data_IF_872139935838
#
_entry.id   IF_872139935838
#
_cell.length_a   1.000
_cell.length_b   1.000
_cell.length_c   1.000
_cell.angle_alpha   90.00
_cell.angle_beta   90.00
_cell.angle_gamma   90.00
#
_symmetry.space_group_name_H-M   'P 1'
#
loop_
_entity.id
_entity.type
_entity.pdbx_description
1 polymer ?
#
# COMPACT_ATOMS: atom_id res chain seq x y z
N UNK A 1 12.09 7.61 -9.80
CA UNK A 1 10.10 7.82 -9.44
C UNK A 1 9.85 7.99 -8.38
N UNK A 2 9.06 8.69 -8.26
CA UNK A 2 9.16 9.10 -6.72
C UNK A 2 7.36 7.89 -6.30
N UNK A 3 7.99 7.01 -5.48
CA UNK A 3 7.36 6.30 -4.73
C UNK A 3 6.68 6.69 -3.89
N UNK A 4 5.59 7.41 -3.92
CA UNK A 4 4.50 8.23 -3.02
C UNK A 4 3.76 6.63 -2.67
N UNK A 5 3.81 5.96 -2.12
CA UNK A 5 2.84 5.21 -1.16
C UNK A 5 1.97 5.71 0.05
N UNK A 6 1.44 6.93 -0.19
CA UNK A 6 0.67 8.39 0.24
C UNK A 6 -0.42 8.19 -0.77
N UNK A 7 -1.83 8.47 -0.31
CA UNK A 7 -3.18 8.65 -1.20
C UNK A 7 -3.46 9.41 0.02
N UNK A 8 -4.45 10.72 -0.29
CA UNK A 8 -5.21 11.61 0.81
C UNK A 8 -6.83 11.10 -0.06
N UNK A 9 -7.76 11.10 0.46
CA UNK A 9 -9.69 11.17 0.07
C UNK A 9 -10.22 11.88 1.00
N UNK A 10 -10.94 12.53 0.61
CA UNK A 10 -11.75 13.50 1.34
C UNK A 10 -13.16 13.40 0.52
N UNK A 11 -14.47 13.14 1.83
CA UNK A 11 -15.84 13.34 1.47
C UNK A 11 -16.61 13.85 2.30
N UNK A 12 -17.90 14.36 2.42
CA UNK A 12 -18.93 14.90 3.25
C UNK A 12 -19.27 13.41 3.99
N UNK A 13 -19.35 12.66 3.79
CA UNK A 13 -20.30 11.38 4.17
C UNK A 13 -18.93 10.30 3.98
N UNK A 14 -19.00 9.42 5.16
CA UNK A 14 -17.96 8.17 5.28
C UNK A 14 -18.55 7.53 4.43
N UNK A 15 -19.88 7.20 3.84
CA UNK A 15 -20.07 6.23 2.32
C UNK A 15 -19.22 6.27 1.42
N UNK A 16 -19.66 8.29 0.82
CA UNK A 16 -18.93 8.44 0.17
C UNK A 16 -17.71 8.58 -0.26
N UNK A 17 -16.66 8.53 1.30
CA UNK A 17 -15.27 8.03 1.56
C UNK A 17 -14.73 6.57 0.96
N UNK A 18 -15.55 6.14 1.46
CA UNK A 18 -15.54 4.64 0.83
C UNK A 18 -15.47 4.35 -0.31
N UNK A 19 -16.65 4.35 -0.86
CA UNK A 19 -16.85 4.51 -2.30
C UNK A 19 -15.41 5.36 -3.37
N UNK A 20 -15.34 5.95 -2.77
CA UNK A 20 -13.87 7.23 -3.36
C UNK A 20 -12.67 6.20 -3.14
N UNK A 21 -12.75 5.37 -2.04
CA UNK A 21 -11.15 4.50 -1.64
C UNK A 21 -11.94 3.04 -2.53
N UNK A 22 -12.50 2.64 -2.39
CA UNK A 22 -12.89 1.44 -3.68
C UNK A 22 -12.27 1.79 -5.26
N UNK A 23 -13.23 2.96 -5.71
CA UNK A 23 -12.92 2.98 -6.89
C UNK A 23 -11.52 3.39 -7.04
N UNK A 24 -10.79 4.36 -6.04
CA UNK A 24 -9.43 4.24 -6.64
C UNK A 24 -8.64 3.16 -6.50
N UNK A 25 -8.54 2.01 -5.69
CA UNK A 25 -8.17 0.83 -5.46
C UNK A 25 -8.13 0.40 -7.02
N UNK A 26 -9.78 -0.15 -7.32
CA UNK A 26 -9.79 -1.00 -8.86
C UNK A 26 -9.13 0.12 -9.88
N UNK A 27 -9.22 1.24 -9.89
CA UNK A 27 -8.87 2.19 -10.88
C UNK A 27 -7.38 2.09 -10.93
N UNK A 28 -6.64 2.02 -10.05
CA UNK A 28 -5.66 1.60 -10.00
C UNK A 28 -4.46 0.54 -9.84
N UNK A 29 -5.24 -0.70 -9.68
CA UNK A 29 -4.90 -2.10 -9.64
C UNK A 29 -4.22 -1.81 -8.24
N UNK A 30 -4.29 -1.25 -7.24
CA UNK A 30 -3.81 -1.11 -5.82
C UNK A 30 -4.14 -1.26 -4.52
N UNK A 31 -3.99 -2.01 -4.04
CA UNK A 31 -4.94 -2.41 -2.38
C UNK A 31 -4.13 -1.19 -1.57
N UNK A 32 -5.20 -0.41 -0.80
CA UNK A 32 -4.79 0.31 1.02
C UNK A 32 -4.23 -0.82 1.45
N UNK A 33 -2.72 -0.76 2.55
CA UNK A 33 -2.69 -1.52 3.20
C UNK A 33 -2.61 -1.18 4.61
N UNK A 34 -2.65 -0.21 5.01
CA UNK A 34 -3.13 1.04 6.41
C UNK A 34 -3.98 2.15 5.57
N UNK A 35 -5.21 2.31 6.31
CA UNK A 35 -5.62 4.19 6.58
C UNK A 35 -6.41 5.17 8.18
N UNK A 36 -6.28 6.00 7.44
CA UNK A 36 -6.35 6.85 8.91
C UNK A 36 -7.69 7.63 8.91
N UNK A 37 -8.67 7.71 9.09
CA UNK A 37 -9.79 8.45 9.19
C UNK A 37 -10.04 9.67 9.92
N UNK A 38 -10.02 11.05 9.82
CA UNK A 38 -10.43 12.09 10.43
C UNK A 38 -11.50 12.64 10.08
N UNK A 39 -12.11 13.53 11.01
CA UNK A 39 -13.28 14.25 10.57
C UNK A 39 -12.19 16.11 10.42
N UNK A 40 -12.38 16.70 9.78
CA UNK A 40 -12.21 18.32 8.82
C UNK A 40 -13.08 19.04 8.27
N UNK A 41 -13.23 20.17 9.41
CA UNK A 41 -14.34 21.13 8.51
C UNK A 41 -15.69 20.48 8.07
N UNK A 42 -16.15 19.23 8.68
CA UNK A 42 -17.30 19.02 8.10
C UNK A 42 -17.29 17.84 7.53
N UNK A 43 -16.08 17.55 6.70
CA UNK A 43 -15.67 16.24 5.81
C UNK A 43 -15.12 15.17 6.70
N UNK A 44 -15.56 13.87 6.23
CA UNK A 44 -14.26 12.89 6.49
C UNK A 44 -13.00 12.99 5.43
N UNK A 45 -11.23 13.02 5.92
CA UNK A 45 -10.64 12.95 5.10
C UNK A 45 -9.29 12.05 5.50
N UNK A 46 -9.03 10.93 5.16
CA UNK A 46 -8.48 9.84 4.31
C UNK A 46 -7.19 9.91 4.21
N UNK A 47 -5.86 9.54 5.33
CA UNK A 47 -5.27 9.45 4.78
C UNK A 47 -4.39 7.70 4.70
N UNK A 48 -4.08 7.78 3.21
CA UNK A 48 -3.81 6.14 3.07
C UNK A 48 -2.89 5.86 2.94
N UNK A 49 -2.15 4.16 3.17
CA UNK A 49 -0.78 4.03 3.01
C UNK A 49 -1.27 2.97 1.45
N UNK A 50 -0.46 2.99 0.65
CA UNK A 50 -0.40 1.44 -0.61
C UNK A 50 0.63 1.18 -0.25
N UNK A 51 0.47 -0.25 -0.78
CA UNK A 51 2.08 -1.25 -0.62
C UNK A 51 2.93 -0.65 -1.73
N UNK A 52 3.75 0.00 -0.83
CA UNK A 52 5.20 0.19 -1.60
C UNK A 52 5.67 -0.79 -3.04
N UNK A 53 5.68 -0.96 -3.87
CA UNK A 53 5.51 -0.99 -5.44
C UNK A 53 7.27 -2.13 -5.16
N UNK A 54 8.13 -2.52 -3.77
CA UNK A 54 9.43 -3.15 -3.43
C UNK A 54 8.71 -3.68 -2.38
N UNK A 55 8.79 -4.62 -1.75
CA UNK A 55 8.73 -5.36 -0.16
C UNK A 55 10.19 -5.99 -0.43
N UNK A 56 11.08 -6.18 0.03
CA UNK A 56 12.05 -6.94 0.02
C UNK A 56 11.98 -8.28 1.36
N UNK A 57 11.50 -9.60 1.37
CA UNK A 57 11.67 -10.27 2.04
C UNK A 57 12.84 -10.67 2.45
N UNK A 58 13.34 -10.58 3.87
CA UNK A 58 14.58 -9.88 4.02
C UNK A 58 14.89 -11.30 5.50
N UNK A 59 16.07 -11.97 5.73
CA UNK A 59 16.15 -12.39 7.34
C UNK A 59 15.94 -11.08 8.21
N UNK A 60 15.84 -11.86 9.37
CA UNK A 60 15.92 -11.01 10.79
C UNK A 60 17.02 -9.80 11.12
N UNK A 61 17.76 -10.43 10.23
CA UNK A 61 19.39 -9.52 10.36
C UNK A 61 19.79 -8.45 9.08
N UNK A 62 18.60 -8.80 7.88
CA UNK A 62 18.70 -8.25 6.57
C UNK A 62 19.24 -8.32 5.22
N UNK A 63 20.44 -9.46 5.81
CA UNK A 63 21.77 -10.15 5.12
C UNK A 63 20.87 -11.05 3.76
N UNK A 64 19.55 -11.36 4.60
CA UNK A 64 19.54 -12.40 3.37
C UNK A 64 18.36 -12.49 2.36
N UNK A 65 17.97 -12.04 1.56
CA UNK A 65 16.54 -12.12 0.49
C UNK A 65 16.16 -13.03 0.31
N UNK A 66 14.95 -12.90 -0.22
CA UNK A 66 13.99 -13.87 -0.77
C UNK A 66 14.03 -13.54 -2.47
N UNK A 67 14.46 -14.88 -3.81
CA UNK A 67 14.27 -14.84 -4.44
C UNK A 67 13.91 -15.89 -5.36
N UNK A 68 13.69 -15.76 -6.69
CA UNK A 68 13.03 -16.99 -7.20
C UNK A 68 14.19 -17.11 -8.06
N UNK A 69 14.61 -18.56 -8.23
CA UNK A 69 15.77 -19.12 -8.96
C UNK A 69 15.47 -19.46 -10.30
N UNK A 70 16.38 -19.74 -11.33
CA UNK A 70 15.78 -20.14 -12.74
C UNK A 70 15.15 -21.16 -13.16
N UNK A 71 14.76 -21.91 -11.90
CA UNK A 71 13.50 -23.15 -12.21
C UNK A 71 12.47 -22.62 -11.31
N UNK A 72 12.23 -21.71 -11.18
CA UNK A 72 10.72 -21.02 -10.46
C UNK A 72 10.83 -21.12 -9.28
N UNK A 73 11.57 -21.74 -8.22
CA UNK A 73 11.65 -21.97 -6.83
C UNK A 73 11.84 -20.71 -6.00
N UNK A 74 11.45 -20.22 -5.11
CA UNK A 74 11.74 -19.15 -3.81
C UNK A 74 11.90 -19.99 -3.14
N UNK A 75 13.40 -19.14 -2.99
CA UNK A 75 14.66 -19.32 -2.28
C UNK A 75 15.29 -18.30 -1.35
N UNK A 76 15.73 -18.74 -0.01
CA UNK A 76 17.04 -17.29 0.34
C UNK A 76 18.05 -17.20 -0.44
N UNK A 77 18.28 -16.11 -0.63
CA UNK A 77 19.70 -15.82 -1.34
C UNK A 77 20.58 -15.58 -0.11
N UNK A 78 22.23 -16.12 0.10
CA UNK A 78 23.13 -15.44 0.43
C UNK A 78 23.61 -15.23 -0.46
N UNK A 79 23.64 -13.43 -0.54
CA UNK A 79 25.19 -12.59 -1.09
C UNK A 79 26.05 -13.69 -0.73
#
# INVERSE_FOLDING_TARGET
MNKQNLVYFENPSMRGLYDSMEGWQLANNKRLLSISVQQDRGNYCCIALTNPTEVVLTSPDGHHHAAVNRFGQLAVTSD
#
